data_IF_335345198661
#
_entry.id   IF_335345198661
#
_cell.length_a   1.000
_cell.length_b   1.000
_cell.length_c   1.000
_cell.angle_alpha   90.00
_cell.angle_beta   90.00
_cell.angle_gamma   90.00
#
_symmetry.space_group_name_H-M   'P 1'
#
loop_
_entity.id
_entity.type
_entity.pdbx_description
1 polymer ?
#
# COMPACT_ATOMS: atom_id res chain seq x y z
N UNK A 1 -12.84 -11.51 -23.41
CA UNK A 1 -11.75 -12.12 -22.46
C UNK A 1 -11.58 -10.74 -21.57
N UNK A 2 -12.44 -10.82 -20.43
CA UNK A 2 -12.36 -9.53 -19.38
C UNK A 2 -10.82 -10.15 -18.39
N UNK A 3 -9.66 -9.90 -18.70
CA UNK A 3 -8.58 -10.04 -17.70
C UNK A 3 -9.06 -8.93 -16.86
N UNK A 4 -9.60 -9.31 -15.51
CA UNK A 4 -10.02 -8.57 -14.11
C UNK A 4 -8.65 -8.29 -14.02
N UNK A 5 -8.14 -6.58 -14.37
CA UNK A 5 -6.86 -6.04 -14.46
C UNK A 5 -7.04 -6.24 -12.58
N UNK A 6 -5.89 -7.36 -12.39
CA UNK A 6 -5.39 -7.22 -11.04
C UNK A 6 -4.69 -6.18 -11.04
N UNK A 7 -4.34 -5.25 -10.47
CA UNK A 7 -3.44 -4.31 -9.91
C UNK A 7 -1.62 -4.80 -9.43
N UNK A 8 -0.98 -4.52 -10.43
CA UNK A 8 0.36 -5.22 -10.23
C UNK A 8 0.72 -4.93 -9.01
N UNK A 9 1.70 -6.08 -8.24
CA UNK A 9 1.72 -6.04 -7.36
C UNK A 9 3.24 -5.26 -7.09
N UNK A 10 3.00 -4.86 -5.38
CA UNK A 10 3.62 -3.64 -4.98
C UNK A 10 5.40 -3.80 -5.21
N UNK A 11 5.56 -4.74 -4.30
CA UNK A 11 6.78 -5.38 -4.23
C UNK A 11 8.00 -5.29 -5.56
N UNK A 12 6.90 -5.41 -6.35
CA UNK A 12 7.19 -4.82 -8.04
C UNK A 12 7.66 -3.68 -8.99
N UNK A 13 7.47 -2.52 -7.69
CA UNK A 13 6.95 -1.34 -8.29
C UNK A 13 8.21 -0.67 -8.95
N UNK A 14 9.85 -1.41 -8.48
CA UNK A 14 11.01 -0.63 -9.16
C UNK A 14 11.13 -0.97 -11.23
N UNK A 15 10.27 -2.05 -11.33
CA UNK A 15 9.93 -2.93 -12.35
C UNK A 15 9.48 -2.80 -13.09
N UNK A 16 8.14 -1.93 -12.77
CA UNK A 16 7.03 -1.60 -13.60
C UNK A 16 7.50 -0.19 -14.18
N UNK A 17 6.91 0.09 -15.54
CA UNK A 17 7.11 1.16 -16.04
C UNK A 17 6.27 2.73 -15.81
N UNK A 18 7.22 3.84 -15.96
CA UNK A 18 6.69 5.11 -14.87
C UNK A 18 4.77 5.21 -15.58
N UNK A 19 3.89 4.41 -16.33
CA UNK A 19 2.55 4.75 -16.28
C UNK A 19 1.84 3.90 -15.17
N UNK A 20 2.37 2.51 -15.03
CA UNK A 20 2.10 1.46 -13.99
C UNK A 20 2.23 2.28 -12.59
N UNK A 21 3.81 2.96 -12.60
CA UNK A 21 4.34 3.38 -10.94
C UNK A 21 3.44 4.57 -10.95
N UNK A 22 3.32 5.83 -11.80
CA UNK A 22 1.85 6.20 -11.86
C UNK A 22 0.77 6.03 -11.02
N UNK A 23 -0.14 4.56 -11.57
CA UNK A 23 -1.07 4.33 -11.09
C UNK A 23 -0.90 3.83 -9.62
N UNK A 24 0.04 3.25 -8.99
CA UNK A 24 0.41 2.94 -8.11
C UNK A 24 0.62 4.36 -7.13
N UNK A 25 0.69 5.43 -7.57
CA UNK A 25 0.90 6.68 -6.77
C UNK A 25 -0.37 6.79 -6.35
N UNK A 26 -1.21 7.15 -7.61
CA UNK A 26 -2.40 7.97 -7.54
C UNK A 26 -3.29 7.04 -6.37
N UNK A 27 -3.43 5.74 -6.47
CA UNK A 27 -4.21 4.77 -5.71
C UNK A 27 -3.47 4.53 -4.10
N UNK A 28 -2.48 4.91 -4.02
CA UNK A 28 -2.04 5.14 -2.32
C UNK A 28 -1.87 6.76 -2.14
N UNK A 29 -1.96 7.87 -2.52
CA UNK A 29 -2.20 8.65 -2.42
C UNK A 29 -3.64 9.15 -2.25
N UNK A 30 -5.02 8.12 -2.91
CA UNK A 30 -6.09 8.09 -2.56
C UNK A 30 -6.28 7.39 -1.29
N UNK A 31 -5.70 6.05 -1.01
CA UNK A 31 -5.76 5.65 0.79
C UNK A 31 -5.56 6.64 1.77
N UNK A 32 -4.45 7.05 1.46
CA UNK A 32 -4.11 7.90 2.41
C UNK A 32 -5.14 9.06 2.63
N UNK A 33 -6.24 9.84 1.51
CA UNK A 33 -7.22 10.78 1.41
C UNK A 33 -8.44 9.80 2.03
N UNK A 34 -8.62 8.59 2.47
CA UNK A 34 -9.89 7.64 2.47
C UNK A 34 -9.75 7.60 4.04
N UNK A 35 -11.10 7.96 4.42
CA UNK A 35 -10.98 7.43 5.93
C UNK A 35 -11.43 5.61 6.14
N UNK A 36 -10.59 4.79 5.25
CA UNK A 36 -10.80 3.04 5.30
C UNK A 36 -9.58 2.75 5.77
N UNK A 37 -10.44 2.01 6.09
CA UNK A 37 -8.98 0.51 7.00
C UNK A 37 -8.54 -0.34 6.06
N UNK A 38 -7.64 -0.63 5.72
CA UNK A 38 -7.07 -1.52 4.39
C UNK A 38 -6.15 -2.56 5.59
N UNK A 39 -5.79 -3.80 4.68
CA UNK A 39 -5.21 -4.94 4.78
C UNK A 39 -3.91 -4.92 3.90
N UNK A 40 -2.69 -4.96 5.02
CA UNK A 40 -1.38 -4.59 4.36
C UNK A 40 -1.08 -6.24 4.06
N UNK A 41 -0.94 -6.71 3.01
CA UNK A 41 -0.54 -8.00 2.56
C UNK A 41 1.13 -8.23 2.36
N UNK A 42 2.14 -8.65 3.10
CA UNK A 42 3.26 -8.62 3.05
C UNK A 42 3.80 -9.84 1.90
N UNK A 43 5.06 -9.38 1.40
CA UNK A 43 5.92 -10.21 0.50
C UNK A 43 6.35 -11.96 0.95
N UNK A 44 5.60 -12.72 0.71
CA UNK A 44 6.17 -14.17 1.06
C UNK A 44 5.35 -14.69 2.19
N UNK A 45 5.95 -15.11 3.39
CA UNK A 45 5.33 -15.94 4.47
C UNK A 45 4.81 -15.36 5.94
N UNK A 46 5.45 -13.20 5.68
CA UNK A 46 5.36 -13.00 6.72
C UNK A 46 4.10 -12.32 6.99
N UNK A 47 3.94 -12.01 8.66
CA UNK A 47 2.25 -12.35 8.54
C UNK A 47 1.49 -10.70 7.96
N UNK A 48 0.19 -10.78 7.67
CA UNK A 48 -0.35 -9.16 7.46
C UNK A 48 -0.28 -8.36 8.01
N UNK A 49 -0.35 -7.26 7.87
CA UNK A 49 -1.12 -6.11 9.37
C UNK A 49 -2.72 -6.05 8.52
N UNK A 50 -4.04 -5.99 9.33
CA UNK A 50 -5.18 -5.81 9.39
C UNK A 50 -5.87 -4.51 10.15
N UNK A 51 -6.64 -4.45 9.06
CA UNK A 51 -7.90 -3.31 9.79
C UNK A 51 -6.22 -1.75 10.34
N UNK A 52 -5.71 -1.49 9.17
CA UNK A 52 -4.87 -0.71 9.52
C UNK A 52 -5.19 0.78 8.86
N UNK A 53 -5.36 2.05 9.10
CA UNK A 53 -5.13 3.26 8.58
C UNK A 53 -4.05 3.49 8.39
N UNK A 54 -3.63 4.24 6.67
CA UNK A 54 -2.78 4.17 5.78
C UNK A 54 -2.78 5.97 6.35
N UNK A 55 -1.68 6.41 6.97
CA UNK A 55 -1.71 8.01 7.50
C UNK A 55 -0.71 8.73 6.78
N UNK A 56 0.09 8.43 6.36
CA UNK A 56 0.97 9.02 4.83
C UNK A 56 1.59 7.98 3.75
N UNK A 57 2.47 8.60 2.93
CA UNK A 57 3.27 8.11 2.14
C UNK A 57 3.99 8.63 1.68
N UNK A 58 5.33 8.74 1.41
CA UNK A 58 6.50 9.30 1.22
C UNK A 58 7.08 8.62 -0.40
N UNK A 59 7.38 9.41 -1.26
CA UNK A 59 7.95 9.61 -2.47
C UNK A 59 9.36 9.95 -2.11
N UNK A 60 10.39 9.13 -2.27
CA UNK A 60 11.42 9.52 -1.95
C UNK A 60 12.41 9.45 -3.27
N UNK A 61 13.27 10.51 -3.37
CA UNK A 61 13.73 10.11 -5.19
C UNK A 61 15.07 9.51 -4.82
N UNK A 62 15.65 8.60 -5.68
CA UNK A 62 16.14 7.86 -6.66
C UNK A 62 17.12 7.01 -6.13
N UNK A 63 17.14 6.93 -4.90
CA UNK A 63 18.06 5.78 -3.76
C UNK A 63 16.71 4.86 -2.72
N UNK A 64 15.87 5.74 -2.25
CA UNK A 64 15.19 5.27 -1.39
C UNK A 64 13.26 4.80 -1.59
N UNK A 65 12.78 3.94 -1.61
CA UNK A 65 11.94 3.23 -2.04
C UNK A 65 10.68 4.16 -1.69
N UNK A 66 9.32 3.80 -1.78
CA UNK A 66 7.96 4.59 -1.25
C UNK A 66 7.70 4.08 0.02
N UNK A 67 7.99 4.77 1.07
CA UNK A 67 7.11 4.44 2.05
C UNK A 67 5.84 4.52 2.92
N UNK A 68 5.07 3.50 3.13
CA UNK A 68 3.86 3.00 3.33
C UNK A 68 3.84 3.35 5.15
N UNK A 69 3.69 4.70 5.64
CA UNK A 69 3.23 4.85 6.91
C UNK A 69 1.68 4.19 7.38
N UNK A 70 1.62 3.93 8.54
CA UNK A 70 -0.25 3.26 8.68
C UNK A 70 -0.27 3.30 10.35
N UNK A 71 -1.02 3.00 10.94
CA UNK A 71 -1.67 3.10 11.94
C UNK A 71 -2.64 1.78 12.64
N UNK A 72 -1.89 0.95 13.66
CA UNK A 72 -2.63 -0.07 14.02
C UNK A 72 -4.22 0.10 14.71
N UNK A 73 -4.56 -0.67 14.55
CA UNK A 73 -6.09 -0.68 15.33
C UNK A 73 -5.88 -0.50 17.04
N UNK A 74 -4.61 -0.76 17.71
CA UNK A 74 -4.30 -0.33 18.66
C UNK A 74 -3.60 1.18 18.77
N UNK A 75 -3.67 1.78 17.95
CA UNK A 75 -2.56 3.21 18.04
C UNK A 75 -1.42 2.97 17.63
N UNK A 76 -0.53 1.94 17.21
CA UNK A 76 0.59 2.24 17.16
C UNK A 76 1.17 1.89 15.17
N UNK A 77 2.14 2.91 15.95
CA UNK A 77 2.64 3.48 13.97
C UNK A 77 3.70 2.89 13.28
N UNK A 78 3.40 2.67 12.56
CA UNK A 78 4.72 1.54 11.87
C UNK A 78 4.59 2.30 10.33
N UNK A 79 6.14 2.17 9.77
CA UNK A 79 6.36 2.56 8.34
C UNK A 79 7.24 1.02 7.68
N UNK A 80 6.43 0.94 6.38
CA UNK A 80 7.07 -0.28 5.18
C UNK A 80 7.33 0.44 4.14
N UNK A 81 8.41 -0.24 3.57
CA UNK A 81 9.21 -0.13 2.56
C UNK A 81 8.69 -0.90 1.74
N UNK A 82 8.00 -0.38 0.26
CA UNK A 82 6.98 -0.89 -0.84
C UNK A 82 7.21 -2.14 -1.11
N UNK A 83 8.56 -2.02 -1.07
CA UNK A 83 9.15 -3.82 -1.67
C UNK A 83 9.21 -4.98 -0.82
N UNK A 84 8.33 -4.65 0.52
CA UNK A 84 8.30 -5.63 1.06
C UNK A 84 6.69 -5.94 1.07
N UNK A 85 6.12 -5.12 0.43
CA UNK A 85 4.11 -5.01 0.24
C UNK A 85 3.67 -5.79 -0.90
N UNK A 86 3.13 -7.10 -0.82
CA UNK A 86 2.43 -7.48 -2.25
C UNK A 86 1.35 -6.55 -2.38
N UNK A 87 0.51 -6.40 -1.45
CA UNK A 87 -0.65 -5.77 -1.92
C UNK A 87 -1.49 -5.01 -0.84
N UNK A 88 -1.95 -4.24 -1.49
CA UNK A 88 -2.94 -3.21 -0.24
C UNK A 88 -4.44 -3.80 -0.22
N UNK A 89 -5.35 -3.71 0.23
CA UNK A 89 -6.59 -4.12 -0.13
C UNK A 89 -7.59 -4.08 0.94
N UNK A 90 -8.50 -2.87 0.70
CA UNK A 90 -10.31 -2.92 1.46
C UNK A 90 -10.39 -3.16 2.33
N UNK A 91 -10.54 -3.42 3.81
CA UNK A 91 -11.06 -4.08 4.38
C UNK A 91 -12.28 -4.17 4.68
N UNK A 92 -12.95 -2.88 3.79
CA UNK A 92 -14.21 -3.43 4.21
C UNK A 92 -14.99 -2.56 5.40
N UNK A 93 -14.48 -1.64 6.12
CA UNK A 93 -14.20 -0.76 7.11
C UNK A 93 -14.00 0.75 7.05
N UNK A 94 -14.64 1.33 7.50
CA UNK A 94 -14.46 3.10 7.60
C UNK A 94 -14.10 3.05 9.09
N UNK A 95 -13.67 4.15 9.45
CA UNK A 95 -13.22 4.96 11.06
C UNK A 95 -14.77 5.37 11.22
N UNK A 96 -15.12 5.23 12.34
CA UNK A 96 -16.06 5.51 12.98
C UNK A 96 -16.41 6.42 13.82
#
# INVERSE_FOLDING_TARGET
MNKKYMPPELYEYRHLTSTEQMAIHQMLISYVREDHRFNIIMMGAAEPYNLVKIISVNFENEAAGIWIHFETIVGEKLALPIDFISRIEFSGQQEI
#
